data_IF_079409703128
#
_entry.id   IF_079409703128
#
_cell.length_a   1.000
_cell.length_b   1.000
_cell.length_c   1.000
_cell.angle_alpha   90.00
_cell.angle_beta   90.00
_cell.angle_gamma   90.00
#
_symmetry.space_group_name_H-M   'P 1'
#
loop_
_entity.id
_entity.type
_entity.pdbx_description
1 polymer ?
#
# COMPACT_ATOMS: atom_id res chain seq x y z
N UNK A 1 -9.38 -10.15 -5.08
CA UNK A 1 -8.86 -10.61 -3.84
C UNK A 1 -8.69 -8.73 -2.92
N UNK A 2 -8.94 -8.83 -2.18
CA UNK A 2 -8.42 -7.20 -1.53
C UNK A 2 -7.02 -6.92 -2.02
N UNK A 3 -5.45 -7.87 -1.84
CA UNK A 3 -4.39 -7.74 -2.53
C UNK A 3 -4.68 -6.90 -3.77
N UNK A 4 -5.48 -7.52 -4.79
CA UNK A 4 -5.30 -6.86 -6.03
C UNK A 4 -6.09 -5.21 -5.99
N UNK A 5 -6.75 -5.56 -5.51
CA UNK A 5 -7.53 -3.70 -5.44
C UNK A 5 -6.70 -2.79 -4.66
N UNK A 6 -5.54 -2.95 -3.62
CA UNK A 6 -4.71 -2.35 -2.79
C UNK A 6 -3.35 -2.25 -4.01
N UNK A 7 -2.99 -3.38 -4.13
CA UNK A 7 -1.62 -3.15 -5.64
C UNK A 7 -1.92 -2.10 -6.90
N UNK A 8 -3.57 -2.51 -7.63
CA UNK A 8 -3.73 -1.46 -8.34
C UNK A 8 -3.95 0.01 -7.80
N UNK A 9 -4.63 0.19 -6.95
CA UNK A 9 -4.52 1.75 -6.36
C UNK A 9 -3.23 2.25 -6.15
N UNK A 10 -1.93 1.63 -5.24
CA UNK A 10 -1.37 1.99 -5.14
C UNK A 10 0.06 2.28 -6.85
N UNK A 11 -0.11 1.37 -6.88
CA UNK A 11 0.37 1.74 -8.83
C UNK A 11 -0.36 2.76 -9.23
N UNK A 12 -1.36 3.00 -8.99
CA UNK A 12 -2.42 4.02 -10.09
C UNK A 12 -1.94 5.67 -9.28
N UNK A 13 -1.57 5.70 -8.19
CA UNK A 13 -1.42 6.68 -7.33
C UNK A 13 0.49 7.18 -7.70
N UNK A 14 1.19 6.30 -7.75
CA UNK A 14 2.53 6.44 -8.10
C UNK A 14 2.16 7.24 -9.72
N UNK A 15 1.70 6.27 -10.57
CA UNK A 15 1.95 6.53 -12.11
C UNK A 15 1.50 8.40 -11.80
N UNK A 16 0.43 8.65 -11.02
CA UNK A 16 -0.12 10.03 -11.23
C UNK A 16 1.11 10.82 -10.35
N UNK A 17 1.89 11.00 -9.59
CA UNK A 17 2.97 11.40 -8.69
C UNK A 17 3.77 11.34 -9.79
N UNK A 18 4.50 10.51 -10.54
CA UNK A 18 5.64 10.31 -10.96
C UNK A 18 5.42 11.02 -12.51
N UNK A 19 4.04 11.00 -12.68
CA UNK A 19 4.13 12.20 -14.22
C UNK A 19 3.30 13.09 -13.83
N UNK A 20 3.63 13.94 -12.73
CA UNK A 20 3.37 15.34 -12.58
C UNK A 20 1.87 15.79 -12.24
N UNK A 21 0.80 15.11 -12.31
CA UNK A 21 -0.23 15.08 -11.92
C UNK A 21 -0.90 14.92 -9.85
N UNK A 22 0.02 14.82 -9.49
CA UNK A 22 -0.30 14.90 -7.74
C UNK A 22 0.93 16.01 -7.36
N UNK A 23 0.72 16.84 -6.73
CA UNK A 23 1.91 17.38 -5.39
C UNK A 23 2.25 16.44 -4.67
N UNK A 24 3.50 16.27 -4.22
CA UNK A 24 4.38 15.64 -2.81
C UNK A 24 3.05 15.33 -1.96
N UNK A 25 2.66 16.40 -1.09
CA UNK A 25 2.00 16.87 0.30
C UNK A 25 0.58 16.05 -0.19
N UNK A 26 -0.22 15.57 -1.30
CA UNK A 26 -1.29 15.28 -1.74
C UNK A 26 -0.50 13.41 -2.19
N UNK A 27 -0.04 13.29 -2.57
CA UNK A 27 0.66 11.75 -2.93
C UNK A 27 1.00 11.25 -1.57
N UNK A 28 1.49 12.02 -0.71
CA UNK A 28 2.01 11.25 0.76
C UNK A 28 0.76 11.18 1.89
N UNK A 29 -0.35 12.32 1.36
CA UNK A 29 -1.73 11.60 2.54
C UNK A 29 -2.42 10.32 1.65
N UNK A 30 -2.50 10.52 0.29
CA UNK A 30 -3.40 9.81 -0.35
C UNK A 30 -2.76 8.15 -0.16
N UNK A 31 -1.75 8.37 -0.05
CA UNK A 31 -0.61 7.19 0.01
C UNK A 31 -1.14 6.26 0.92
N UNK A 32 -1.00 7.20 2.08
CA UNK A 32 -1.06 6.69 3.76
C UNK A 32 -2.48 6.35 4.07
N UNK A 33 -3.65 6.71 3.25
CA UNK A 33 -4.80 6.56 3.70
C UNK A 33 -5.37 4.82 3.19
N UNK A 34 -4.32 4.58 2.04
CA UNK A 34 -4.67 3.08 1.12
C UNK A 34 -3.85 2.92 2.28
N UNK A 35 -2.70 2.68 2.40
CA UNK A 35 -2.01 1.94 3.43
C UNK A 35 -2.68 1.70 4.81
N UNK A 36 -3.05 2.99 5.07
CA UNK A 36 -4.10 2.48 6.35
C UNK A 36 -5.16 1.59 6.35
N UNK A 37 -5.99 1.78 5.29
CA UNK A 37 -7.48 0.74 4.76
C UNK A 37 -7.24 -0.69 4.69
N UNK A 38 -5.40 -0.98 4.05
CA UNK A 38 -5.41 -2.26 3.86
C UNK A 38 -4.33 -2.44 5.52
N UNK A 39 -3.77 -2.12 6.41
CA UNK A 39 -3.43 -2.38 7.63
C UNK A 39 -5.03 -2.55 8.62
N UNK A 40 -5.97 -1.98 8.56
CA UNK A 40 -7.28 -2.21 8.95
C UNK A 40 -8.13 -3.35 8.41
N UNK A 41 -7.95 -3.85 7.29
CA UNK A 41 -8.75 -5.32 6.46
C UNK A 41 -8.08 -5.86 7.11
N UNK A 42 -6.52 -6.23 7.50
CA UNK A 42 -5.81 -7.03 7.80
C UNK A 42 -5.88 -7.36 9.21
N UNK A 43 -6.20 -6.18 10.35
CA UNK A 43 -6.16 -6.69 11.65
C UNK A 43 -7.88 -6.83 12.27
N UNK A 44 -8.55 -6.63 11.02
CA UNK A 44 -10.06 -7.06 11.16
C UNK A 44 -10.37 -8.38 10.47
N UNK A 45 -8.84 -9.51 10.16
CA UNK A 45 -9.14 -10.80 9.96
C UNK A 45 -8.69 -11.62 11.02
N UNK A 46 -9.91 -11.85 12.05
CA UNK A 46 -9.59 -13.03 13.29
C UNK A 46 -9.27 -14.39 12.63
N UNK A 47 -8.38 -14.93 12.04
CA UNK A 47 -8.27 -16.64 12.12
C UNK A 47 -7.86 -17.04 10.66
N UNK A 48 -7.23 -16.38 9.92
CA UNK A 48 -6.78 -17.04 8.64
C UNK A 48 -5.51 -17.44 8.59
N UNK A 49 -5.03 -18.71 8.82
CA UNK A 49 -3.95 -19.19 8.93
C UNK A 49 -2.85 -18.95 8.17
N UNK A 50 -2.20 -18.50 8.52
CA UNK A 50 -0.66 -18.79 8.12
C UNK A 50 0.21 -18.94 7.03
N UNK A 51 0.71 -17.91 6.41
CA UNK A 51 2.26 -18.01 6.16
C UNK A 51 2.27 -17.67 4.42
N UNK A 52 1.46 -17.16 3.69
CA UNK A 52 1.75 -16.56 2.19
C UNK A 52 1.05 -15.28 1.92
N UNK A 53 -0.06 -15.23 2.02
CA UNK A 53 -1.19 -13.90 1.99
C UNK A 53 -0.86 -12.93 2.80
N UNK A 54 -0.61 -13.10 4.19
CA UNK A 54 0.55 -11.96 5.12
C UNK A 54 1.72 -11.82 5.05
N UNK A 55 2.52 -12.48 4.08
CA UNK A 55 3.81 -12.40 4.00
C UNK A 55 3.91 -11.51 2.67
N UNK A 56 2.66 -11.88 1.21
CA UNK A 56 2.68 -10.80 0.12
C UNK A 56 2.50 -9.15 0.45
N UNK A 57 1.16 -9.11 1.59
CA UNK A 57 0.72 -7.82 2.28
C UNK A 57 2.28 -7.45 2.99
N UNK A 58 2.71 -7.98 3.68
CA UNK A 58 3.91 -7.20 4.19
C UNK A 58 5.10 -7.13 3.42
N UNK A 59 5.24 -7.94 2.36
CA UNK A 59 6.55 -7.90 1.84
C UNK A 59 6.17 -5.98 0.56
N UNK A 60 4.24 -6.13 0.27
CA UNK A 60 4.26 -4.74 0.00
C UNK A 60 4.11 -3.45 0.82
N UNK A 61 4.04 -3.67 2.17
CA UNK A 61 3.92 -2.44 3.00
C UNK A 61 5.78 -2.47 3.26
N UNK A 62 6.14 -3.60 3.00
CA UNK A 62 7.93 -3.44 3.02
C UNK A 62 8.75 -2.63 1.80
N UNK A 63 8.39 -3.33 1.20
CA UNK A 63 8.69 -2.31 -0.35
C UNK A 63 8.47 -1.04 -0.35
N UNK A 64 7.37 -0.46 -0.21
CA UNK A 64 7.12 0.75 0.21
C UNK A 64 7.48 1.59 1.05
N UNK A 65 8.00 1.10 2.25
CA UNK A 65 8.61 1.62 3.50
C UNK A 65 10.42 2.13 3.01
N UNK A 66 10.38 0.84 2.27
CA UNK A 66 12.23 0.96 1.57
C UNK A 66 12.43 2.14 0.90
N UNK A 67 11.24 2.31 -0.34
CA UNK A 67 11.23 3.42 -1.41
C UNK A 67 11.22 5.04 -0.34
N UNK A 68 10.64 5.32 0.63
CA UNK A 68 10.95 6.02 1.52
C UNK A 68 12.22 6.74 2.21
N UNK A 69 13.04 5.63 2.54
CA UNK A 69 14.15 5.67 2.98
C UNK A 69 15.31 6.11 1.57
N UNK A 70 14.85 5.86 0.53
CA UNK A 70 15.44 6.42 -0.54
C UNK A 70 15.58 7.44 -1.27
N UNK A 71 14.40 8.22 -0.89
CA UNK A 71 14.24 9.19 -1.42
C UNK A 71 14.98 10.17 -0.33
#
# INVERSE_FOLDING_TARGET
>A
MPIEKYSGLLRALNEDYYCGHLAFEEYRKLRGDILGEVESETNMTPGTQAGHESNVLARVLAYFKSTEESE
#
